data_IF_821076057273
#
_entry.id   IF_821076057273
#
_cell.length_a   1.000
_cell.length_b   1.000
_cell.length_c   1.000
_cell.angle_alpha   90.00
_cell.angle_beta   90.00
_cell.angle_gamma   90.00
#
_symmetry.space_group_name_H-M   'P 1'
#
loop_
_entity.id
_entity.type
_entity.pdbx_description
1 polymer ?
#
# COMPACT_ATOMS: atom_id res chain seq x y z
N UNK A 1 2.43 -10.34 -30.55
CA UNK A 1 2.62 -9.79 -30.06
C UNK A 1 2.67 -9.91 -28.85
N UNK A 2 2.85 -10.08 -29.03
CA UNK A 2 3.38 -9.88 -28.43
C UNK A 2 3.54 -9.42 -27.56
N UNK A 3 3.56 -9.42 -27.64
CA UNK A 3 3.39 -9.05 -27.04
C UNK A 3 2.82 -9.13 -25.22
N UNK A 4 2.51 -9.52 -25.15
CA UNK A 4 1.96 -9.51 -23.65
C UNK A 4 2.99 -10.13 -23.15
N UNK A 5 4.03 -10.93 -23.21
CA UNK A 5 4.69 -11.73 -22.65
C UNK A 5 6.40 -10.46 -22.55
N UNK A 6 6.26 -9.81 -23.36
CA UNK A 6 7.11 -8.38 -22.78
C UNK A 6 6.60 -7.23 -22.18
N UNK A 7 5.31 -7.40 -21.63
CA UNK A 7 4.69 -6.32 -20.67
C UNK A 7 4.06 -6.54 -19.43
N UNK A 8 4.48 -6.23 -18.30
CA UNK A 8 3.70 -6.86 -17.12
C UNK A 8 2.56 -6.02 -17.43
N UNK A 9 1.59 -7.39 -16.57
CA UNK A 9 0.13 -6.62 -16.79
C UNK A 9 -0.35 -5.59 -15.81
N UNK A 10 -1.43 -5.15 -15.53
CA UNK A 10 -1.89 -3.48 -15.33
C UNK A 10 -1.32 -3.72 -13.69
N UNK A 11 -1.51 -4.88 -12.85
CA UNK A 11 -1.22 -4.78 -11.75
C UNK A 11 0.00 -4.63 -11.34
N UNK A 12 0.85 -5.99 -11.96
CA UNK A 12 2.41 -5.81 -11.68
C UNK A 12 2.99 -4.22 -12.16
N UNK A 13 2.35 -3.87 -13.26
CA UNK A 13 2.80 -2.08 -13.71
C UNK A 13 2.63 -1.34 -12.79
N UNK A 14 1.31 -1.31 -12.09
CA UNK A 14 1.24 -0.31 -11.05
C UNK A 14 2.04 -0.32 -10.13
N UNK A 15 2.17 -2.28 -9.25
CA UNK A 15 2.95 -2.40 -8.03
C UNK A 15 4.32 -1.44 -8.12
N UNK A 16 4.64 -1.78 -9.65
CA UNK A 16 6.37 -1.26 -9.85
C UNK A 16 6.61 -0.17 -9.71
N UNK A 17 5.44 0.99 -9.69
CA UNK A 17 5.47 2.58 -9.82
C UNK A 17 5.02 2.98 -8.78
N UNK A 18 4.61 2.21 -7.79
CA UNK A 18 3.87 2.91 -6.45
C UNK A 18 4.72 1.83 -5.32
N UNK A 19 5.63 3.37 -4.65
CA UNK A 19 5.69 3.34 -3.06
C UNK A 19 5.21 3.11 -2.46
N UNK A 20 5.09 2.15 -1.80
CA UNK A 20 4.39 1.78 -0.65
C UNK A 20 4.32 3.03 0.81
N UNK A 21 5.59 3.53 1.05
CA UNK A 21 5.83 4.52 2.47
C UNK A 21 5.10 5.33 1.34
N UNK A 22 5.56 5.81 0.51
CA UNK A 22 4.88 7.59 -0.60
C UNK A 22 3.25 7.52 0.09
N UNK A 23 2.61 5.95 -0.29
CA UNK A 23 1.37 6.26 -0.55
C UNK A 23 0.48 6.06 0.77
N UNK A 24 1.68 5.34 1.87
CA UNK A 24 0.88 5.31 3.26
C UNK A 24 1.37 6.90 3.74
N UNK A 25 2.12 7.42 3.44
CA UNK A 25 2.28 8.29 4.25
C UNK A 25 1.76 10.11 3.86
N UNK A 26 1.09 9.51 2.73
CA UNK A 26 -0.13 10.72 2.46
C UNK A 26 -1.27 10.85 3.30
N UNK A 27 -1.46 9.63 3.85
CA UNK A 27 -2.62 9.39 4.73
C UNK A 27 -2.45 9.58 6.27
N UNK A 28 -1.27 8.98 6.26
CA UNK A 28 -0.79 8.61 8.17
C UNK A 28 0.68 8.97 8.23
N UNK A 29 0.97 9.88 9.35
CA UNK A 29 1.79 10.26 9.46
C UNK A 29 3.48 8.81 10.13
N UNK A 30 4.49 9.20 8.97
CA UNK A 30 5.25 7.37 9.38
C UNK A 30 6.25 8.23 9.51
N UNK A 31 6.91 7.28 10.76
CA UNK A 31 8.15 7.82 11.26
C UNK A 31 8.86 6.40 11.17
N UNK A 32 10.45 6.83 11.06
CA UNK A 32 11.35 5.36 10.72
C UNK A 32 11.04 4.65 11.98
N UNK A 33 11.56 3.53 11.64
CA UNK A 33 11.53 2.43 12.95
C UNK A 33 12.67 1.69 12.20
N UNK A 34 14.13 1.36 12.76
CA UNK A 34 14.96 0.48 12.16
C UNK A 34 14.66 0.10 10.64
N UNK A 35 14.42 -0.92 10.23
CA UNK A 35 14.55 -0.51 8.52
C UNK A 35 13.00 -0.25 7.76
N UNK A 36 12.46 0.19 8.46
CA UNK A 36 10.57 0.22 8.14
C UNK A 36 10.41 1.58 8.92
N UNK A 37 8.66 1.38 8.38
CA UNK A 37 8.66 2.97 9.65
C UNK A 37 7.12 2.50 9.99
N UNK A 38 6.69 2.83 11.02
CA UNK A 38 5.40 2.78 11.89
C UNK A 38 4.73 3.81 11.87
N UNK A 39 3.34 3.73 11.97
CA UNK A 39 2.43 5.04 12.45
C UNK A 39 0.85 4.38 12.70
N UNK A 40 -0.12 5.19 13.00
CA UNK A 40 -1.05 4.85 13.82
C UNK A 40 -1.88 4.62 12.97
N UNK A 41 -2.40 2.92 13.27
CA UNK A 41 -3.41 2.17 12.18
C UNK A 41 -4.41 3.32 12.61
N UNK A 42 -5.31 3.29 11.19
CA UNK A 42 -6.55 4.34 10.73
C UNK A 42 -7.60 4.02 11.17
N UNK A 43 -7.47 2.45 11.68
CA UNK A 43 -8.86 1.62 11.58
C UNK A 43 -9.13 0.83 12.90
N UNK A 44 -8.65 1.76 14.37
CA UNK A 44 -8.97 1.60 15.51
C UNK A 44 -8.24 2.66 15.99
N UNK A 45 -8.68 2.74 17.23
CA UNK A 45 -8.32 3.74 18.22
C UNK A 45 -6.35 3.92 18.48
N UNK A 46 -5.71 3.99 18.10
CA UNK A 46 -4.08 3.41 18.56
C UNK A 46 -3.81 4.48 18.72
N UNK A 47 -3.16 4.09 20.03
CA UNK A 47 -2.43 5.62 20.97
C UNK A 47 -0.99 5.09 20.48
N UNK A 48 -0.77 3.52 20.40
CA UNK A 48 0.96 3.99 20.06
C UNK A 48 0.46 2.87 18.37
N UNK A 49 1.99 3.35 17.80
CA UNK A 49 2.05 3.34 16.51
C UNK A 49 2.11 1.36 16.33
N UNK A 50 0.87 0.89 15.22
CA UNK A 50 0.79 -0.23 15.96
C UNK A 50 1.26 -0.67 14.10
N UNK A 51 0.79 0.35 13.10
CA UNK A 51 1.17 -0.40 11.83
C UNK A 51 2.41 0.17 11.54
N UNK A 52 2.73 -0.97 11.07
CA UNK A 52 4.10 -1.21 10.62
C UNK A 52 4.55 -1.41 9.38
N UNK A 53 5.67 -0.59 8.21
CA UNK A 53 5.48 -0.46 6.67
C UNK A 53 6.90 -1.01 6.03
N UNK A 54 6.74 -1.95 5.73
CA UNK A 54 8.13 -2.98 5.27
C UNK A 54 8.51 -2.13 3.68
N UNK A 55 9.39 -0.93 3.55
CA UNK A 55 9.97 -0.66 1.81
C UNK A 55 10.68 -1.43 1.34
N UNK A 56 11.00 -2.44 2.01
CA UNK A 56 11.90 -3.54 0.63
C UNK A 56 10.80 -4.86 0.53
N UNK A 57 9.88 -5.16 1.19
CA UNK A 57 8.63 -6.01 0.15
C UNK A 57 7.88 -5.25 0.41
N UNK A 58 7.54 -4.14 -0.08
CA UNK A 58 6.31 -3.42 0.03
C UNK A 58 5.28 -3.23 0.48
N UNK A 59 5.24 -3.95 1.80
CA UNK A 59 4.16 -4.36 2.56
C UNK A 59 3.64 -3.71 3.68
N UNK A 60 2.58 -3.59 4.42
CA UNK A 60 2.31 -3.17 5.92
C UNK A 60 1.61 -4.22 6.48
N UNK A 61 1.31 -4.06 8.04
CA UNK A 61 0.85 -5.04 8.69
C UNK A 61 0.53 -4.00 10.34
N UNK A 62 -0.70 -4.23 10.16
CA UNK A 62 -1.04 -3.69 12.12
C UNK A 62 -1.26 -5.33 12.52
N UNK A 63 -0.67 -4.86 14.08
CA UNK A 63 -0.32 -6.31 14.78
C UNK A 63 -1.73 -6.25 15.45
N UNK A 64 -2.52 -5.18 16.06
CA UNK A 64 -3.10 -5.02 16.62
C UNK A 64 -4.80 -5.39 15.89
N UNK A 65 -4.99 -4.75 15.04
CA UNK A 65 -6.16 -5.62 13.91
C UNK A 65 -5.57 -6.78 13.48
N UNK A 66 -4.52 -7.09 13.28
CA UNK A 66 -4.05 -8.55 13.03
C UNK A 66 -4.57 -8.48 11.10
N UNK A 67 -4.23 -7.39 10.37
CA UNK A 67 -4.43 -7.11 8.91
C UNK A 67 -3.38 -6.46 8.25
N UNK A 68 -3.03 -6.72 6.80
CA UNK A 68 -1.90 -6.39 6.89
C UNK A 68 -2.29 -6.74 5.13
N UNK A 69 -1.02 -6.30 4.24
CA UNK A 69 -0.70 -6.44 2.77
C UNK A 69 0.23 -5.67 2.27
N UNK A 70 -0.40 -5.46 0.78
CA UNK A 70 0.36 -4.60 -0.46
C UNK A 70 -0.45 -3.15 -0.87
N UNK A 71 0.19 -2.49 -1.26
CA UNK A 71 -0.59 -1.57 -1.73
C UNK A 71 -1.97 -1.07 -2.46
N UNK A 72 -2.20 -2.64 -2.45
CA UNK A 72 -3.98 -2.88 -3.58
C UNK A 72 -4.45 -2.71 -2.07
N UNK A 73 -4.32 -3.51 -1.24
CA UNK A 73 -5.13 -4.13 -0.08
C UNK A 73 -4.86 -2.97 0.91
N UNK A 74 -3.92 -1.62 0.93
CA UNK A 74 -3.70 -0.63 1.75
C UNK A 74 -5.33 0.41 1.38
N UNK A 75 -5.10 0.20 -0.32
CA UNK A 75 -6.47 1.55 -0.90
C UNK A 75 -7.98 0.74 -0.63
N UNK A 76 -7.75 -0.53 -0.71
CA UNK A 76 -9.26 -1.20 -0.99
C UNK A 76 -9.54 -1.16 0.63
N UNK A 77 -8.75 -1.04 1.15
CA UNK A 77 -9.23 -1.36 3.07
C UNK A 77 -9.78 0.23 3.36
N UNK A 78 -8.81 1.19 2.85
CA UNK A 78 -9.07 2.91 3.13
C UNK A 78 -10.13 3.31 2.36
N UNK A 79 -10.51 3.48 1.17
CA UNK A 79 -11.77 3.36 0.33
C UNK A 79 -12.39 2.52 0.45
N UNK A 80 -12.43 1.55 0.81
CA UNK A 80 -13.48 0.48 0.65
C UNK A 80 -14.34 0.57 -0.07
N UNK A 81 -13.09 0.00 -0.84
CA UNK A 81 -13.41 -0.30 -2.68
C UNK A 81 -12.95 -1.59 -2.61
N UNK A 82 -12.91 -2.30 -3.88
CA UNK A 82 -12.85 -3.89 -4.48
C UNK A 82 -11.37 -3.38 -5.12
N UNK A 83 -10.72 -4.40 -5.13
CA UNK A 83 -9.49 -4.96 -6.23
C UNK A 83 -9.31 -3.76 -7.53
N UNK A 84 -10.44 -3.76 -8.20
CA UNK A 84 -10.30 -3.09 -9.68
C UNK A 84 -10.80 -1.76 -9.07
N UNK A 85 -11.35 -1.05 -8.55
CA UNK A 85 -11.39 0.18 -8.29
C UNK A 85 -10.30 0.99 -7.69
N UNK A 86 -9.60 0.06 -6.84
CA UNK A 86 -7.73 0.03 -6.05
C UNK A 86 -6.97 0.46 -7.31
N UNK A 87 -6.80 -0.47 -8.41
CA UNK A 87 -6.07 -0.89 -9.14
C UNK A 87 -6.24 0.50 -10.38
N UNK A 88 -7.46 1.20 -10.71
CA UNK A 88 -7.50 1.83 -11.55
C UNK A 88 -7.39 3.37 -10.88
N UNK A 89 -7.29 3.40 -8.74
CA UNK A 89 -6.74 4.86 -8.11
C UNK A 89 -5.37 4.56 -8.32
N UNK A 90 -5.01 2.90 -8.18
CA UNK A 90 -3.30 3.59 -8.02
C UNK A 90 -2.36 3.83 -9.78
N UNK A 91 -3.50 3.48 -10.31
CA UNK A 91 -2.93 3.42 -11.88
C UNK A 91 -3.00 5.11 -11.97
N UNK A 92 -4.15 5.92 -12.27
CA UNK A 92 -4.29 6.89 -12.08
C UNK A 92 -2.99 7.87 -11.47
N UNK A 93 -2.83 7.80 -10.07
CA UNK A 93 -1.66 8.33 -9.27
C UNK A 93 -0.56 8.06 -9.94
N UNK A 94 -0.26 6.82 -10.56
CA UNK A 94 0.88 6.27 -11.34
C UNK A 94 1.17 7.01 -12.48
N UNK A 95 -0.43 7.58 -12.88
CA UNK A 95 0.14 7.95 -14.73
C UNK A 95 0.09 7.24 -15.80
N UNK A 96 -0.83 6.00 -15.37
CA UNK A 96 -0.57 4.70 -16.29
C UNK A 96 -1.95 4.46 -17.00
#
# INVERSE_FOLDING_TARGET
>A
MFQDAAFPDAKEQVRQSTDIVDLIGKHLELRRAGRGYVGRCPWHDDRKPSLQVNPDRQTWKCWVCDIGGDVFSFVMKREGCDFREALNMLADRAGI
#
